data_IF_556428127486
#
_entry.id   IF_556428127486
#
_cell.length_a   1.000
_cell.length_b   1.000
_cell.length_c   1.000
_cell.angle_alpha   90.00
_cell.angle_beta   90.00
_cell.angle_gamma   90.00
#
_symmetry.space_group_name_H-M   'P 1'
#
loop_
_entity.id
_entity.type
_entity.pdbx_description
1 polymer ?
#
# COMPACT_ATOMS: atom_id res chain seq x y z
N UNK A 1 71.82 36.71 -14.50
CA UNK A 1 70.96 35.19 -15.06
C UNK A 1 69.17 36.33 -14.98
N UNK A 2 69.19 36.60 -16.29
CA UNK A 2 67.60 37.10 -16.41
C UNK A 2 66.79 36.31 -16.13
N UNK A 3 65.71 36.68 -15.47
CA UNK A 3 64.57 36.12 -15.09
C UNK A 3 63.70 36.93 -16.28
N UNK A 4 62.86 35.65 -17.17
CA UNK A 4 61.90 35.91 -18.34
C UNK A 4 60.66 36.19 -17.55
N UNK A 5 60.15 37.37 -17.53
CA UNK A 5 58.90 37.58 -17.51
C UNK A 5 57.77 37.04 -18.20
N UNK A 6 56.78 36.10 -17.83
CA UNK A 6 55.83 35.21 -18.21
C UNK A 6 54.52 36.19 -18.65
N UNK A 7 54.13 36.39 -19.30
CA UNK A 7 53.15 37.72 -19.77
C UNK A 7 51.55 36.89 -19.42
N UNK A 8 51.69 35.79 -19.34
CA UNK A 8 50.53 34.86 -18.86
C UNK A 8 49.88 34.98 -17.53
N UNK A 9 50.88 35.41 -16.74
CA UNK A 9 50.39 35.36 -14.97
C UNK A 9 49.90 36.75 -14.92
N UNK A 10 50.40 37.70 -15.74
CA UNK A 10 49.54 38.78 -15.36
C UNK A 10 48.29 38.98 -16.25
N UNK A 11 48.20 38.61 -17.13
CA UNK A 11 46.51 38.38 -17.96
C UNK A 11 45.85 37.69 -16.79
N UNK A 12 45.79 35.95 -16.22
CA UNK A 12 45.31 35.51 -15.07
C UNK A 12 44.70 36.07 -14.19
N UNK A 13 45.79 37.24 -13.52
CA UNK A 13 45.65 37.68 -12.07
C UNK A 13 44.99 39.48 -12.59
N UNK A 14 44.80 39.80 -13.91
CA UNK A 14 44.13 41.00 -14.31
C UNK A 14 42.36 40.28 -14.09
N UNK A 15 42.63 39.13 -14.77
CA UNK A 15 41.07 38.29 -15.62
C UNK A 15 40.37 37.96 -13.74
N UNK A 16 40.97 37.41 -13.13
CA UNK A 16 40.56 37.35 -11.29
C UNK A 16 39.56 38.50 -10.74
N UNK A 17 40.81 39.62 -11.06
CA UNK A 17 40.59 40.66 -10.11
C UNK A 17 39.20 41.51 -11.04
N UNK A 18 39.01 41.15 -12.18
CA UNK A 18 37.51 42.21 -13.18
C UNK A 18 36.41 41.03 -13.06
N UNK A 19 36.82 39.67 -12.61
CA UNK A 19 35.89 38.89 -12.15
C UNK A 19 35.11 38.23 -11.11
N UNK A 20 36.02 38.76 -9.83
CA UNK A 20 35.73 38.64 -8.67
C UNK A 20 35.33 40.30 -8.34
N UNK A 21 36.08 41.07 -8.66
CA UNK A 21 36.00 42.43 -7.58
C UNK A 21 35.11 43.32 -7.96
N UNK A 22 34.87 43.31 -9.42
CA UNK A 22 33.86 44.58 -9.97
C UNK A 22 32.31 44.00 -9.89
N UNK A 23 32.06 43.07 -9.63
CA UNK A 23 30.66 42.38 -8.97
C UNK A 23 30.66 43.07 -7.78
N UNK A 24 31.30 42.77 -7.05
CA UNK A 24 31.48 42.84 -5.43
C UNK A 24 31.00 44.27 -5.21
N UNK A 25 32.30 45.25 -5.76
CA UNK A 25 32.14 46.91 -5.31
C UNK A 25 30.59 47.40 -6.07
N UNK A 26 30.10 46.79 -7.06
CA UNK A 26 28.70 47.29 -7.87
C UNK A 26 27.22 46.55 -6.73
N UNK A 27 27.69 45.75 -5.55
CA UNK A 27 26.52 45.55 -4.52
C UNK A 27 26.90 46.62 -3.46
N UNK A 28 27.98 47.18 -2.97
CA UNK A 28 28.27 47.95 -2.10
C UNK A 28 27.38 49.38 -1.64
N UNK A 29 27.13 50.06 -2.80
CA UNK A 29 25.89 51.45 -2.64
C UNK A 29 25.00 51.30 -2.20
N UNK A 30 24.22 50.01 -1.84
CA UNK A 30 23.01 49.78 -1.40
C UNK A 30 22.85 49.24 0.00
N UNK A 31 24.18 50.06 0.65
CA UNK A 31 23.96 49.46 2.37
C UNK A 31 24.06 50.74 3.21
N UNK A 32 23.12 51.97 2.92
CA UNK A 32 23.57 52.86 3.89
C UNK A 32 21.91 53.82 4.21
N UNK A 33 21.60 53.55 5.18
CA UNK A 33 20.09 54.16 5.57
C UNK A 33 20.10 54.21 7.10
N UNK A 34 20.22 54.86 7.99
CA UNK A 34 20.37 55.22 9.54
C UNK A 34 19.16 54.39 10.18
N UNK A 35 19.43 53.48 11.47
CA UNK A 35 17.91 52.93 11.66
C UNK A 35 17.43 53.60 12.73
N UNK A 36 16.03 53.47 11.98
CA UNK A 36 14.85 53.73 12.97
C UNK A 36 14.73 52.56 13.90
N UNK A 37 15.11 52.51 15.33
CA UNK A 37 14.71 52.10 16.74
C UNK A 37 13.04 51.91 16.49
N UNK A 38 12.66 50.95 16.50
CA UNK A 38 11.34 50.09 16.84
C UNK A 38 11.07 49.17 17.77
N UNK A 39 10.60 49.33 19.03
CA UNK A 39 11.07 48.36 19.66
C UNK A 39 10.75 46.88 19.43
N UNK A 40 11.23 45.58 19.11
CA UNK A 40 10.29 44.89 19.55
C UNK A 40 11.18 43.76 20.27
N UNK A 41 10.34 43.57 21.03
CA UNK A 41 10.66 42.54 22.67
C UNK A 41 11.17 41.28 22.02
N UNK A 42 12.85 41.20 22.35
CA UNK A 42 13.49 39.89 22.14
C UNK A 42 12.78 38.63 23.21
N UNK A 43 12.09 38.11 23.07
CA UNK A 43 11.27 36.78 23.97
C UNK A 43 10.99 35.87 23.18
N UNK A 44 11.39 34.88 22.99
CA UNK A 44 11.04 33.57 22.28
C UNK A 44 11.85 33.19 20.75
N UNK A 45 12.92 33.77 20.61
CA UNK A 45 13.44 32.62 19.60
C UNK A 45 13.36 31.07 19.94
N UNK A 46 12.16 30.46 19.83
CA UNK A 46 11.84 29.12 20.14
C UNK A 46 12.71 28.20 19.16
N UNK A 47 13.92 27.41 19.76
CA UNK A 47 14.42 26.21 19.78
C UNK A 47 13.63 24.99 18.74
N UNK A 48 13.12 25.48 17.84
CA UNK A 48 12.37 24.37 17.36
C UNK A 48 13.49 22.75 16.78
N UNK A 49 13.50 21.92 17.85
CA UNK A 49 13.95 21.32 17.06
C UNK A 49 12.77 20.45 16.45
N UNK A 50 13.36 19.49 15.19
CA UNK A 50 12.19 18.91 14.42
C UNK A 50 11.61 18.56 15.10
N UNK A 51 9.67 18.56 15.21
CA UNK A 51 8.57 18.16 15.52
C UNK A 51 8.78 16.88 15.21
N UNK A 52 8.65 15.90 16.35
CA UNK A 52 8.66 14.31 15.59
C UNK A 52 6.99 14.08 15.02
N UNK A 53 6.49 13.95 14.34
CA UNK A 53 5.38 13.76 13.89
C UNK A 53 4.69 12.81 14.74
N UNK A 54 3.64 13.07 15.65
CA UNK A 54 3.13 11.75 16.31
C UNK A 54 1.97 11.51 15.34
N UNK A 55 1.85 10.38 15.79
CA UNK A 55 0.08 9.70 15.31
C UNK A 55 -1.02 10.04 15.96
N UNK A 56 -1.56 10.66 15.28
CA UNK A 56 -3.08 11.25 15.76
C UNK A 56 -3.80 10.29 16.89
N UNK A 57 -4.34 10.96 18.06
CA UNK A 57 -4.80 10.05 18.98
C UNK A 57 -6.26 9.68 18.95
N UNK A 58 -6.82 8.43 19.61
CA UNK A 58 -8.37 7.76 19.21
C UNK A 58 -8.49 6.77 20.68
N UNK A 59 -9.39 7.60 20.99
CA UNK A 59 -10.17 6.66 22.18
C UNK A 59 -10.47 5.27 21.77
N UNK A 60 -10.74 5.05 20.85
CA UNK A 60 -10.67 4.06 20.08
C UNK A 60 -9.69 2.50 19.76
N UNK A 61 -10.25 1.71 20.84
CA UNK A 61 -8.74 0.51 20.58
C UNK A 61 -9.39 -0.82 19.62
N UNK A 62 -8.67 -1.61 18.84
CA UNK A 62 -8.56 -2.77 18.40
C UNK A 62 -8.04 -3.88 19.26
N UNK A 63 -8.77 -4.85 19.17
CA UNK A 63 -8.14 -6.35 20.13
C UNK A 63 -7.51 -7.01 18.98
N UNK A 64 -6.51 -6.77 18.64
CA UNK A 64 -5.18 -7.80 17.74
C UNK A 64 -4.84 -9.19 18.33
N UNK A 65 -5.63 -10.34 18.34
CA UNK A 65 -4.72 -11.43 18.04
C UNK A 65 -2.87 -11.93 17.52
N UNK A 66 -1.95 -11.51 18.20
CA UNK A 66 -0.80 -11.88 17.63
C UNK A 66 -0.36 -13.18 17.90
N UNK A 67 -0.53 -13.40 16.49
CA UNK A 67 0.14 -15.11 16.54
C UNK A 67 1.20 -15.31 16.86
N UNK A 68 2.30 -14.55 16.95
CA UNK A 68 3.80 -15.00 17.25
C UNK A 68 3.83 -15.47 18.74
N UNK A 69 2.87 -14.31 19.61
CA UNK A 69 3.00 -14.71 21.32
C UNK A 69 1.87 -15.27 21.99
N UNK A 70 0.68 -15.43 20.85
CA UNK A 70 -0.88 -15.85 21.15
C UNK A 70 -1.63 -15.59 22.40
N UNK A 71 -1.72 -13.97 22.07
CA UNK A 71 -2.29 -12.56 22.98
C UNK A 71 -2.86 -11.76 22.10
N UNK A 72 -3.90 -11.34 22.87
CA UNK A 72 -4.41 -10.29 22.65
C UNK A 72 -4.37 -9.00 23.25
N UNK A 73 -3.91 -7.81 22.18
CA UNK A 73 -3.14 -6.44 22.63
C UNK A 73 -4.15 -5.53 22.03
N UNK A 74 -4.25 -4.47 22.52
CA UNK A 74 -5.36 -3.51 22.47
C UNK A 74 -4.79 -1.94 22.33
N UNK A 75 -4.81 -2.08 20.73
CA UNK A 75 -3.95 -1.57 19.92
C UNK A 75 -5.03 0.13 19.67
N UNK A 76 -4.41 1.16 19.84
CA UNK A 76 -5.18 2.54 19.28
C UNK A 76 -5.56 2.98 18.07
N UNK A 77 -6.23 2.96 17.39
CA UNK A 77 -6.59 2.63 16.37
C UNK A 77 -5.85 3.44 14.82
N UNK A 78 -5.66 4.47 15.47
CA UNK A 78 -4.60 5.51 14.07
C UNK A 78 -3.34 4.61 14.44
N UNK A 79 -3.14 4.10 15.22
CA UNK A 79 -1.83 3.08 15.64
C UNK A 79 -1.63 1.79 14.64
N UNK A 80 -2.94 1.05 14.87
CA UNK A 80 -2.98 0.28 14.58
C UNK A 80 -2.88 0.24 12.46
N UNK A 81 -3.59 1.62 12.25
CA UNK A 81 -4.09 1.52 10.53
C UNK A 81 -2.45 2.04 10.40
N UNK A 82 -1.93 2.99 10.93
CA UNK A 82 0.02 3.34 10.80
C UNK A 82 0.84 1.89 10.35
N UNK A 83 0.54 1.04 10.94
CA UNK A 83 1.11 -0.51 11.25
C UNK A 83 0.29 -1.31 10.22
N UNK A 84 -0.75 -1.53 10.00
CA UNK A 84 -1.00 -2.10 8.78
C UNK A 84 -0.91 -1.27 7.24
N UNK A 85 -0.63 -0.05 7.37
CA UNK A 85 -0.48 0.52 5.88
C UNK A 85 1.04 0.27 5.81
N UNK A 86 1.90 0.42 7.37
CA UNK A 86 3.33 -0.15 7.15
C UNK A 86 4.01 -1.39 6.44
N UNK A 87 2.88 -2.41 7.03
CA UNK A 87 3.14 -3.77 6.70
C UNK A 87 2.49 -4.19 5.29
N UNK A 88 1.28 -3.29 4.73
CA UNK A 88 0.57 -3.84 3.28
C UNK A 88 1.02 -3.41 2.38
N UNK A 89 1.67 -1.82 2.73
CA UNK A 89 2.27 -1.21 1.35
C UNK A 89 3.36 -0.93 1.37
N UNK A 90 4.49 -0.84 0.24
CA UNK A 90 5.78 -0.33 0.43
C UNK A 90 5.69 1.24 0.52
N UNK A 91 6.68 1.93 2.00
CA UNK A 91 6.87 2.74 1.92
C UNK A 91 7.36 3.90 1.28
N UNK A 92 7.81 3.40 0.09
CA UNK A 92 8.23 4.19 -1.18
C UNK A 92 6.83 5.12 -1.88
N UNK A 93 6.23 4.16 -1.28
CA UNK A 93 4.81 4.41 -2.56
C UNK A 93 4.33 5.97 -2.46
N UNK A 94 3.45 6.11 -3.76
CA UNK A 94 2.98 7.94 -3.30
C UNK A 94 2.06 8.28 -1.96
N UNK A 95 2.21 9.00 -1.76
CA UNK A 95 1.10 9.55 -0.12
C UNK A 95 0.25 9.55 -0.34
N UNK A 96 -0.54 9.73 -1.72
CA UNK A 96 -2.04 9.58 -1.99
C UNK A 96 -2.46 8.09 -2.05
N UNK A 97 -1.39 7.38 -2.56
CA UNK A 97 -1.95 5.96 -2.66
C UNK A 97 -1.66 5.16 -0.78
N UNK A 98 -0.81 6.07 -0.17
CA UNK A 98 -0.80 5.45 1.34
C UNK A 98 -1.91 6.35 2.12
N UNK A 99 -2.63 7.51 1.96
CA UNK A 99 -3.64 7.56 2.07
C UNK A 99 -4.96 7.01 1.59
N UNK A 100 -5.04 6.76 0.45
CA UNK A 100 -6.23 5.63 0.31
C UNK A 100 -6.25 4.23 0.74
N UNK A 101 -4.69 3.61 1.61
CA UNK A 101 -4.69 2.37 2.03
C UNK A 101 -5.10 3.04 3.40
N UNK A 102 -4.71 3.89 4.13
CA UNK A 102 -4.76 4.47 5.50
C UNK A 102 -6.65 4.00 5.84
N UNK A 103 -7.04 5.03 4.63
CA UNK A 103 -8.77 5.23 4.64
C UNK A 103 -9.53 4.03 4.25
N UNK A 104 -8.50 2.70 3.79
CA UNK A 104 -9.22 1.57 3.30
C UNK A 104 -9.12 0.63 4.55
N UNK A 105 -7.99 0.93 5.24
CA UNK A 105 -7.40 -0.28 6.80
C UNK A 105 -8.28 0.28 7.77
N UNK A 106 -8.54 1.31 8.06
CA UNK A 106 -9.39 1.88 9.16
C UNK A 106 -10.63 1.71 8.79
N UNK A 107 -11.54 1.54 7.48
CA UNK A 107 -12.91 1.63 7.13
C UNK A 107 -13.24 -0.38 7.24
N UNK A 108 -11.70 -0.97 7.36
CA UNK A 108 -12.04 -2.59 7.76
C UNK A 108 -12.00 -2.73 8.66
N UNK A 109 -11.31 -2.42 9.42
CA UNK A 109 -11.02 -2.55 11.03
C UNK A 109 -12.74 -1.80 11.74
N UNK A 110 -13.04 -0.83 11.20
CA UNK A 110 -14.58 0.00 11.91
C UNK A 110 -15.12 -0.99 11.27
N UNK A 111 -15.53 -1.32 10.37
CA UNK A 111 -16.61 -2.11 9.83
C UNK A 111 -16.90 -3.62 10.63
N UNK A 112 -15.52 -3.70 11.13
CA UNK A 112 -15.57 -5.50 12.01
C UNK A 112 -15.35 -5.22 13.50
N UNK A 113 -15.26 -3.59 14.03
CA UNK A 113 -15.80 -3.51 15.22
C UNK A 113 -17.07 -3.59 15.34
N UNK A 114 -17.90 -2.76 14.57
CA UNK A 114 -18.93 -2.48 14.43
C UNK A 114 -20.10 -3.95 14.32
N UNK A 115 -19.59 -4.67 13.58
CA UNK A 115 -20.15 -6.18 13.37
C UNK A 115 -20.21 -7.08 14.33
N UNK A 116 -19.36 -6.97 15.68
CA UNK A 116 -18.42 -7.91 16.32
C UNK A 116 -18.04 -8.72 16.49
N UNK A 117 -17.10 -8.81 14.80
CA UNK A 117 -16.28 -9.94 14.52
C UNK A 117 -17.07 -10.30 13.36
N UNK A 118 -16.74 -10.09 12.31
CA UNK A 118 -17.08 -10.66 11.01
C UNK A 118 -17.23 -12.52 11.15
N UNK A 119 -18.04 -13.16 10.85
CA UNK A 119 -17.97 -14.59 10.52
C UNK A 119 -16.79 -15.57 10.53
N UNK A 120 -15.52 -15.32 10.38
CA UNK A 120 -14.37 -15.91 10.79
C UNK A 120 -13.66 -16.31 11.87
N UNK A 121 -13.89 -17.36 12.49
CA UNK A 121 -13.20 -17.37 13.64
C UNK A 121 -12.19 -16.96 14.26
N UNK A 122 -12.27 -16.05 14.92
CA UNK A 122 -10.67 -15.51 15.74
C UNK A 122 -11.15 -15.71 17.40
N UNK A 123 -9.72 -16.22 18.08
CA UNK A 123 -9.50 -16.05 18.97
C UNK A 123 -10.56 -15.33 19.75
N UNK A 124 -10.79 -15.99 21.12
CA UNK A 124 -11.57 -15.06 22.17
C UNK A 124 -11.12 -13.77 22.58
N UNK A 125 -11.74 -12.81 22.75
CA UNK A 125 -11.41 -11.47 23.01
C UNK A 125 -10.59 -10.29 21.49
N UNK A 126 -10.52 -11.07 20.78
CA UNK A 126 -10.09 -10.28 19.21
C UNK A 126 -11.18 -9.69 18.71
N UNK A 127 -10.75 -9.43 17.61
CA UNK A 127 -11.95 -8.98 16.72
C UNK A 127 -10.76 -8.90 14.83
N UNK A 128 -9.41 -9.17 15.43
CA UNK A 128 -8.29 -9.36 14.23
C UNK A 128 -7.11 -10.25 14.19
N UNK A 129 -6.41 -10.88 13.30
CA UNK A 129 -5.31 -11.77 13.43
C UNK A 129 -4.28 -10.53 13.36
N UNK A 130 -3.05 -10.49 13.36
CA UNK A 130 -2.50 -9.55 12.67
C UNK A 130 -1.50 -10.55 11.07
N UNK A 131 -2.60 -11.73 10.93
CA UNK A 131 -2.21 -12.43 9.32
C UNK A 131 -2.55 -11.54 8.62
N UNK A 132 -2.44 -12.50 7.30
CA UNK A 132 -2.96 -12.04 5.98
C UNK A 132 -4.56 -12.39 5.24
N UNK A 133 -5.13 -13.50 6.91
CA UNK A 133 -5.82 -13.47 6.69
C UNK A 133 -7.01 -12.78 6.80
N UNK A 134 -6.70 -11.35 7.66
CA UNK A 134 -7.38 -9.94 7.95
C UNK A 134 -6.69 -8.37 7.44
N UNK A 135 -5.80 -8.24 8.00
CA UNK A 135 -4.19 -7.48 7.77
C UNK A 135 -3.22 -7.63 8.52
N UNK A 136 -2.31 -7.65 7.72
CA UNK A 136 -1.21 -8.13 8.42
C UNK A 136 -0.72 -7.05 9.16
N UNK A 137 -0.55 -6.87 10.58
CA UNK A 137 -0.43 -5.96 11.30
C UNK A 137 1.13 -6.14 11.87
N UNK A 138 2.12 -4.79 11.90
CA UNK A 138 3.20 -4.75 12.61
C UNK A 138 3.41 -3.95 13.41
N UNK A 139 3.77 -4.54 14.92
CA UNK A 139 4.40 -3.81 15.98
C UNK A 139 5.70 -2.37 15.32
N UNK A 140 5.42 -1.88 16.54
CA UNK A 140 6.67 -0.35 16.27
C UNK A 140 7.74 -1.08 16.28
N UNK A 141 8.19 -2.37 17.18
CA UNK A 141 9.81 -2.83 17.65
C UNK A 141 9.86 -3.73 16.21
N UNK A 142 8.82 -4.64 15.62
CA UNK A 142 8.95 -5.16 14.61
C UNK A 142 9.44 -4.51 13.54
N UNK A 143 8.61 -3.31 13.32
CA UNK A 143 9.07 -2.32 12.04
C UNK A 143 10.30 -1.41 12.20
N UNK A 144 11.03 -1.37 13.62
CA UNK A 144 12.08 -0.70 13.92
C UNK A 144 13.43 -2.41 13.37
N UNK A 145 13.14 -2.96 13.86
CA UNK A 145 13.54 -4.58 13.59
C UNK A 145 13.86 -4.24 12.04
N UNK A 146 13.20 -4.39 11.14
CA UNK A 146 12.89 -4.68 9.79
C UNK A 146 13.93 -3.69 9.07
N UNK A 147 13.20 -2.36 9.64
CA UNK A 147 13.69 -1.11 8.66
C UNK A 147 14.68 -0.35 8.97
N UNK A 148 14.95 -0.49 10.29
CA UNK A 148 17.03 -0.43 11.26
C UNK A 148 16.91 1.24 10.90
N UNK A 149 18.02 1.78 10.00
CA UNK A 149 18.03 2.73 9.32
C UNK A 149 17.22 3.75 8.86
N UNK A 150 16.32 3.07 7.89
CA UNK A 150 15.44 3.70 6.77
C UNK A 150 13.86 3.59 8.01
N UNK A 151 14.13 3.36 9.06
CA UNK A 151 12.71 3.54 9.88
C UNK A 151 11.85 4.60 10.45
N UNK A 152 12.81 5.63 10.39
CA UNK A 152 12.49 7.35 10.58
C UNK A 152 11.99 7.87 9.22
N UNK A 153 12.36 7.20 8.42
CA UNK A 153 12.26 7.93 7.00
C UNK A 153 10.36 7.32 6.60
N UNK A 154 10.74 6.08 6.59
CA UNK A 154 9.40 6.00 6.24
C UNK A 154 8.36 5.54 7.11
N UNK A 155 8.10 5.55 8.32
CA UNK A 155 7.24 5.50 9.05
C UNK A 155 6.69 7.16 9.49
N UNK A 156 7.95 8.61 9.33
CA UNK A 156 7.23 10.03 8.80
C UNK A 156 6.53 10.07 8.14
N UNK A 157 6.30 9.59 6.55
CA UNK A 157 5.91 9.41 5.75
C UNK A 157 3.76 8.86 5.55
N UNK A 158 4.70 7.73 6.44
CA UNK A 158 3.00 7.03 6.64
C UNK A 158 2.23 7.65 7.71
N UNK A 159 3.23 8.04 8.73
CA UNK A 159 2.35 8.74 9.66
C UNK A 159 1.89 9.91 9.12
N UNK A 160 2.24 10.63 8.44
CA UNK A 160 1.60 11.63 7.59
C UNK A 160 0.56 11.89 6.84
N UNK A 161 0.23 10.47 6.29
CA UNK A 161 -0.72 9.91 5.65
C UNK A 161 -2.20 9.27 6.25
N UNK A 162 -1.64 8.93 7.40
CA UNK A 162 -2.84 8.19 8.13
C UNK A 162 -3.18 9.22 8.84
N UNK A 163 -2.60 10.74 9.53
CA UNK A 163 -3.10 11.58 10.12
C UNK A 163 -3.97 12.49 9.35
N UNK A 164 -3.61 12.67 7.23
CA UNK A 164 -4.30 13.69 6.87
C UNK A 164 -5.34 12.46 6.47
N UNK A 165 -5.57 11.68 6.83
CA UNK A 165 -6.98 10.55 6.61
C UNK A 165 -7.40 10.43 8.07
N UNK A 166 -7.20 11.11 9.09
CA UNK A 166 -7.76 10.33 10.37
C UNK A 166 -9.07 11.08 10.44
N UNK A 167 -9.82 9.81 11.39
CA UNK A 167 -11.20 9.91 11.93
C UNK A 167 -12.05 9.62 10.69
N UNK A 168 -11.49 9.33 9.39
CA UNK A 168 -12.38 9.07 7.81
C UNK A 168 -12.19 7.25 7.45
N UNK A 169 -13.27 7.17 7.09
CA UNK A 169 -13.79 6.09 6.80
C UNK A 169 -14.43 6.36 5.20
N UNK A 170 -14.65 4.94 4.37
CA UNK A 170 -15.21 4.92 3.39
C UNK A 170 -17.00 4.28 3.84
N UNK A 171 -18.16 5.00 3.03
CA UNK A 171 -19.62 4.42 3.75
C UNK A 171 -20.00 4.33 2.47
N UNK A 172 -21.21 3.34 2.17
CA UNK A 172 -22.33 3.01 0.97
C UNK A 172 -23.34 2.85 1.66
N UNK A 173 -24.50 3.45 1.42
CA UNK A 173 -25.98 3.76 2.48
C UNK A 173 -25.51 4.28 4.00
N UNK A 174 -25.01 5.69 3.83
CA UNK A 174 -24.12 5.60 5.45
C UNK A 174 -23.74 4.59 6.41
N UNK A 175 -23.52 3.19 6.17
CA UNK A 175 -22.82 2.20 6.45
C UNK A 175 -21.30 1.87 6.31
N UNK A 176 -20.55 1.71 7.33
CA UNK A 176 -18.58 1.33 6.46
C UNK A 176 -18.93 -0.11 5.66
N UNK A 177 -18.20 0.62 4.22
CA UNK A 177 -18.49 -0.90 3.37
C UNK A 177 -17.42 -2.08 3.60
N UNK A 178 -17.48 -3.20 3.20
CA UNK A 178 -16.08 -4.62 3.30
C UNK A 178 -15.72 -3.52 2.23
N UNK A 179 -14.22 -2.70 3.05
CA UNK A 179 -12.76 -2.34 2.31
C UNK A 179 -11.59 -2.82 1.76
N UNK A 180 -12.10 -3.83 0.90
CA UNK A 180 -11.42 -5.43 0.22
C UNK A 180 -10.11 -4.22 -0.53
N UNK A 181 -8.86 -4.61 -0.75
CA UNK A 181 -7.67 -4.61 -0.83
C UNK A 181 -6.79 -5.61 -1.64
N UNK A 182 -5.79 -5.73 -2.14
CA UNK A 182 -5.04 -6.43 -2.92
C UNK A 182 -4.02 -6.12 -3.82
N UNK A 183 -2.96 -6.44 -3.86
CA UNK A 183 -1.52 -6.09 -3.90
C UNK A 183 -1.74 -5.58 -5.99
N UNK A 184 -2.00 -6.59 -6.66
CA UNK A 184 -1.83 -6.31 -8.17
C UNK A 184 -2.71 -7.17 -8.66
N UNK A 185 -3.18 -6.24 -9.74
CA UNK A 185 -5.04 -6.94 -10.70
C UNK A 185 -4.02 -7.52 -11.46
N UNK A 186 -4.66 -7.95 -12.47
CA UNK A 186 -4.54 -8.31 -14.05
C UNK A 186 -4.55 -7.94 -15.09
N UNK A 187 -5.46 -6.73 -14.70
CA UNK A 187 -5.49 -5.28 -15.59
C UNK A 187 -7.36 -4.85 -15.27
N UNK A 188 -8.04 -6.00 -14.57
CA UNK A 188 -9.13 -5.55 -14.11
C UNK A 188 -9.25 -6.17 -12.57
N UNK A 189 -10.01 -5.42 -11.97
CA UNK A 189 -10.59 -5.93 -10.72
C UNK A 189 -11.60 -6.91 -10.94
N UNK A 190 -11.98 -7.54 -9.83
CA UNK A 190 -13.45 -8.35 -9.61
C UNK A 190 -14.53 -8.17 -8.74
N UNK A 191 -15.28 -8.42 -9.53
CA UNK A 191 -17.21 -8.53 -8.55
C UNK A 191 -16.53 -8.82 -7.60
N UNK A 192 -17.32 -8.39 -6.17
CA UNK A 192 -17.54 -9.78 -4.89
C UNK A 192 -17.51 -10.94 -5.17
N UNK A 193 -18.89 -11.03 -5.73
CA UNK A 193 -20.01 -12.51 -6.12
C UNK A 193 -19.13 -13.65 -6.75
N UNK A 194 -17.66 -13.12 -7.37
CA UNK A 194 -17.50 -13.54 -8.52
C UNK A 194 -16.17 -14.26 -7.86
N UNK A 195 -16.06 -14.20 -6.92
CA UNK A 195 -15.28 -14.57 -5.70
C UNK A 195 -15.59 -15.21 -4.28
N UNK A 196 -16.27 -14.58 -3.76
CA UNK A 196 -16.94 -14.55 -2.48
C UNK A 196 -18.43 -15.02 -2.39
N UNK A 197 -19.29 -15.11 -1.73
CA UNK A 197 -21.04 -15.82 -1.87
C UNK A 197 -21.78 -14.50 -1.69
N UNK A 198 -21.39 -13.52 -1.34
CA UNK A 198 -21.84 -12.15 -1.17
C UNK A 198 -21.75 -10.91 -2.16
N UNK A 199 -22.76 -10.39 -2.48
CA UNK A 199 -22.71 -9.65 -3.81
C UNK A 199 -22.44 -8.38 -2.87
N UNK A 200 -22.19 -7.16 -3.46
CA UNK A 200 -21.22 -5.68 -2.65
C UNK A 200 -21.89 -5.27 -3.97
N UNK A 201 -22.59 -3.76 -3.47
CA UNK A 201 -22.86 -2.92 -5.07
C UNK A 201 -21.77 -2.07 -5.04
N UNK A 202 -20.54 -1.86 -4.12
CA UNK A 202 -19.78 -1.15 -4.38
C UNK A 202 -18.49 -1.66 -4.47
N UNK A 203 -18.35 -3.14 -4.47
CA UNK A 203 -17.24 -3.69 -4.80
C UNK A 203 -17.84 -4.60 -6.36
N UNK A 204 -17.18 -3.55 -7.62
CA UNK A 204 -17.27 -4.43 -8.60
C UNK A 204 -16.08 -4.41 -9.78
N UNK A 205 -16.34 -5.08 -11.00
CA UNK A 205 -14.81 -4.84 -11.67
C UNK A 205 -14.97 -3.62 -12.22
N UNK A 206 -13.48 -2.93 -12.14
CA UNK A 206 -12.72 -1.87 -12.53
C UNK A 206 -11.34 -2.30 -13.57
N UNK A 207 -11.31 -1.21 -14.61
CA UNK A 207 -10.07 -1.77 -15.34
C UNK A 207 -8.90 -0.65 -14.49
N UNK A 208 -7.92 -1.37 -14.10
CA UNK A 208 -6.60 -1.13 -13.18
C UNK A 208 -5.39 -1.72 -14.13
N UNK A 209 -5.61 -0.22 -15.14
CA UNK A 209 -4.24 -0.87 -16.20
C UNK A 209 -2.74 -0.56 -15.47
N UNK A 210 -2.73 0.68 -14.62
CA UNK A 210 -1.62 0.75 -13.68
C UNK A 210 -0.65 -0.67 -13.44
N UNK A 211 -1.60 -1.34 -13.36
CA UNK A 211 -0.95 -2.64 -12.61
C UNK A 211 -0.04 -3.58 -13.50
N UNK A 212 0.34 -3.65 -14.61
CA UNK A 212 0.82 -3.85 -15.69
C UNK A 212 2.56 -3.51 -15.41
N UNK A 213 2.42 -2.52 -14.62
CA UNK A 213 3.82 -1.77 -14.56
C UNK A 213 4.17 -2.59 -12.93
N UNK A 214 3.41 -3.29 -11.99
CA UNK A 214 3.89 -3.99 -11.19
C UNK A 214 5.00 -4.82 -10.91
N UNK A 215 6.39 -5.18 -10.53
CA UNK A 215 6.88 -5.92 -10.13
C UNK A 215 6.32 -7.42 -9.78
N UNK A 216 5.05 -7.13 -9.44
CA UNK A 216 4.00 -8.24 -8.98
C UNK A 216 3.32 -8.91 -9.68
N UNK A 217 3.26 -8.25 -11.25
CA UNK A 217 2.67 -8.01 -12.41
C UNK A 217 1.81 -9.71 -12.91
N UNK A 218 3.33 -10.00 -13.27
CA UNK A 218 3.79 -11.90 -13.64
C UNK A 218 4.97 -12.01 -12.87
N UNK A 219 4.33 -13.73 -12.67
CA UNK A 219 5.04 -14.65 -11.77
C UNK A 219 5.40 -15.92 -12.69
N UNK A 220 6.15 -16.53 -12.72
CA UNK A 220 6.27 -17.86 -13.17
C UNK A 220 6.99 -18.98 -12.48
N UNK A 221 6.43 -19.71 -11.27
CA UNK A 221 6.89 -20.78 -10.70
C UNK A 221 7.00 -22.21 -11.43
N UNK A 222 7.79 -23.00 -10.85
CA UNK A 222 7.82 -24.30 -10.94
C UNK A 222 7.62 -25.40 -9.51
N UNK A 223 6.70 -26.14 -9.93
CA UNK A 223 6.18 -27.14 -9.46
C UNK A 223 6.42 -28.96 -9.92
N UNK A 224 6.46 -29.84 -8.98
CA UNK A 224 6.85 -31.20 -9.20
C UNK A 224 5.52 -31.41 -10.02
N UNK A 225 5.61 -32.06 -10.67
CA UNK A 225 4.17 -33.41 -11.51
C UNK A 225 3.25 -33.89 -10.05
N UNK A 226 4.21 -34.26 -9.45
CA UNK A 226 3.45 -35.19 -8.38
C UNK A 226 3.12 -34.40 -7.18
N UNK A 227 3.50 -33.13 -7.20
CA UNK A 227 3.07 -32.02 -6.26
C UNK A 227 1.46 -31.87 -6.73
N UNK A 228 1.48 -31.15 -7.77
CA UNK A 228 0.13 -30.70 -8.59
C UNK A 228 -1.01 -31.94 -8.58
N UNK A 229 -0.32 -33.17 -9.23
CA UNK A 229 -1.35 -34.61 -9.19
C UNK A 229 -1.76 -34.80 -7.70
N UNK A 230 -1.00 -34.77 -6.36
CA UNK A 230 -1.38 -34.85 -5.27
C UNK A 230 -2.24 -33.90 -4.70
N UNK A 231 -2.30 -32.39 -5.05
CA UNK A 231 -3.07 -31.63 -4.27
C UNK A 231 -4.26 -31.13 -5.29
N UNK A 232 -4.13 -31.96 -6.13
CA UNK A 232 -5.46 -31.34 -7.23
C UNK A 232 -6.51 -32.56 -7.63
N UNK A 233 -5.58 -33.97 -6.92
CA UNK A 233 -5.99 -35.14 -6.87
C UNK A 233 -6.57 -35.79 -9.10
N UNK A 234 -5.59 -35.09 -9.21
CA UNK A 234 -5.19 -35.11 -11.00
C UNK A 234 -4.81 -36.37 -11.67
N UNK A 235 -4.54 -36.99 -12.48
CA UNK A 235 -3.32 -37.55 -13.06
C UNK A 235 -3.30 -36.48 -14.45
N UNK A 236 -1.81 -35.93 -14.84
CA UNK A 236 -1.74 -35.00 -15.71
C UNK A 236 -0.75 -35.84 -17.07
N UNK A 237 -1.45 -35.67 -18.11
CA UNK A 237 -1.47 -36.59 -19.25
C UNK A 237 0.14 -36.48 -19.16
N UNK A 238 1.06 -36.07 -20.84
CA UNK A 238 2.36 -36.00 -21.20
C UNK A 238 2.39 -34.18 -21.04
N UNK A 239 3.87 -34.24 -21.91
CA UNK A 239 4.44 -32.33 -21.79
C UNK A 239 2.78 -31.84 -22.63
N UNK A 240 2.89 -30.40 -22.11
CA UNK A 240 2.09 -29.41 -22.83
C UNK A 240 0.83 -28.89 -21.76
N UNK A 241 0.53 -27.86 -22.37
CA UNK A 241 -0.82 -27.36 -21.45
C UNK A 241 -1.40 -28.41 -20.86
N UNK A 242 -1.98 -27.60 -19.38
CA UNK A 242 -2.56 -28.48 -18.54
C UNK A 242 -4.02 -27.90 -18.50
N UNK A 243 -5.38 -28.61 -19.00
CA UNK A 243 -6.45 -28.18 -18.86
C UNK A 243 -6.68 -27.35 -19.71
N UNK A 244 -7.60 -26.45 -19.49
CA UNK A 244 -8.31 -25.56 -20.56
C UNK A 244 -9.37 -24.81 -19.56
N UNK A 245 -9.52 -23.69 -19.58
CA UNK A 245 -10.06 -22.53 -18.92
C UNK A 245 -11.41 -22.57 -20.22
N UNK A 246 -12.43 -22.43 -18.86
CA UNK A 246 -14.20 -23.15 -19.60
C UNK A 246 -14.65 -21.36 -19.08
N UNK A 247 -14.51 -20.92 -18.57
CA UNK A 247 -15.02 -19.57 -17.85
C UNK A 247 -14.16 -18.68 -17.34
N UNK A 248 -14.25 -17.27 -17.97
CA UNK A 248 -13.84 -16.26 -17.08
C UNK A 248 -14.34 -15.68 -15.91
N UNK A 249 -14.37 -15.27 -15.15
CA UNK A 249 -15.27 -14.02 -14.48
C UNK A 249 -15.28 -12.52 -15.15
N UNK A 250 -15.72 -11.32 -15.13
CA UNK A 250 -15.68 -9.96 -15.28
C UNK A 250 -14.53 -9.49 -15.24
N UNK A 251 -13.53 -9.70 -13.93
CA UNK A 251 -12.28 -8.84 -14.44
C UNK A 251 -11.37 -10.00 -14.94
N UNK A 252 -11.47 -10.91 -15.80
CA UNK A 252 -10.97 -11.49 -16.68
C UNK A 252 -10.03 -13.08 -15.58
N UNK A 253 -10.44 -13.54 -14.59
CA UNK A 253 -9.87 -14.48 -13.99
C UNK A 253 -10.50 -15.54 -14.32
N UNK A 254 -9.99 -16.98 -14.02
CA UNK A 254 -10.72 -18.16 -13.85
C UNK A 254 -11.52 -18.06 -13.12
N UNK A 255 -12.79 -18.26 -13.78
CA UNK A 255 -14.15 -19.02 -12.68
C UNK A 255 -14.33 -20.34 -13.09
N UNK A 256 -13.84 -20.93 -13.87
CA UNK A 256 -13.47 -22.72 -14.19
C UNK A 256 -12.71 -23.34 -15.08
N UNK A 257 -12.29 -24.14 -14.74
CA UNK A 257 -10.64 -24.83 -14.84
C UNK A 257 -11.38 -26.49 -15.30
N UNK A 258 -10.80 -26.63 -16.28
CA UNK A 258 -11.09 -27.91 -16.78
C UNK A 258 -9.76 -29.05 -16.39
N UNK A 259 -9.58 -29.92 -15.46
CA UNK A 259 -8.31 -30.70 -16.07
C UNK A 259 -8.87 -32.30 -16.05
N UNK A 260 -8.85 -33.16 -17.09
CA UNK A 260 -9.40 -34.23 -17.61
C UNK A 260 -10.82 -34.24 -17.68
N UNK A 261 -11.75 -34.95 -16.48
CA UNK A 261 -13.18 -34.64 -15.91
C UNK A 261 -13.21 -34.08 -14.85
N UNK A 262 -12.20 -33.52 -14.22
CA UNK A 262 -12.55 -32.50 -13.25
C UNK A 262 -12.52 -31.10 -13.58
N UNK A 263 -13.64 -30.63 -13.05
CA UNK A 263 -14.05 -28.95 -13.11
C UNK A 263 -13.31 -28.31 -11.67
N UNK A 264 -12.58 -27.39 -11.75
CA UNK A 264 -12.17 -26.38 -10.59
C UNK A 264 -12.36 -24.91 -10.57
N UNK A 265 -13.00 -24.48 -10.10
CA UNK A 265 -12.69 -23.39 -9.66
C UNK A 265 -11.29 -22.57 -10.03
N UNK A 266 -11.28 -21.39 -10.74
CA UNK A 266 -9.90 -20.75 -9.90
C UNK A 266 -9.32 -20.63 -8.89
N UNK A 267 -10.25 -19.98 -7.99
CA UNK A 267 -10.03 -19.53 -6.70
C UNK A 267 -9.46 -21.15 -5.64
N UNK A 268 -10.23 -22.57 -6.35
CA UNK A 268 -9.69 -23.40 -5.72
C UNK A 268 -8.37 -24.03 -5.82
N UNK A 269 -7.94 -24.12 -7.72
CA UNK A 269 -6.67 -23.99 -7.46
C UNK A 269 -5.43 -23.17 -6.97
N UNK A 270 -5.92 -21.89 -6.92
CA UNK A 270 -4.91 -20.85 -6.40
C UNK A 270 -4.76 -21.41 -4.92
N UNK A 271 -5.72 -21.69 -4.50
CA UNK A 271 -5.78 -21.96 -2.85
C UNK A 271 -5.06 -23.07 -2.50
N UNK A 272 -5.25 -24.49 -3.30
CA UNK A 272 -4.67 -25.76 -3.16
C UNK A 272 -2.90 -26.11 -3.72
N UNK A 273 -2.85 -24.60 -4.63
CA UNK A 273 -1.22 -24.64 -4.59
C UNK A 273 -1.04 -23.72 -4.66
N UNK A 274 -1.43 -22.92 -3.79
CA UNK A 274 -1.21 -21.55 -3.22
C UNK A 274 -0.32 -20.61 -4.20
N UNK A 275 -1.17 -20.21 -5.23
CA UNK A 275 -0.52 -19.42 -6.37
C UNK A 275 -1.23 -17.82 -5.69
N UNK A 276 -0.27 -17.00 -6.46
CA UNK A 276 -0.97 -15.51 -6.38
C UNK A 276 -1.83 -15.13 -6.73
N UNK A 277 -2.41 -15.44 -7.76
CA UNK A 277 -3.54 -15.36 -8.35
C UNK A 277 -4.51 -16.24 -9.02
N UNK A 278 -5.82 -16.08 -9.19
CA UNK A 278 -6.24 -17.41 -9.99
C UNK A 278 -6.52 -16.67 -11.65
N UNK A 279 -5.85 -16.09 -11.98
CA UNK A 279 -5.27 -16.16 -13.35
C UNK A 279 -3.90 -16.30 -13.47
N UNK A 280 -4.21 -17.71 -14.57
CA UNK A 280 -2.95 -18.67 -14.28
C UNK A 280 -2.72 -19.41 -15.61
N UNK A 281 -1.71 -20.07 -15.80
CA UNK A 281 -1.66 -21.07 -16.81
C UNK A 281 -0.61 -22.12 -16.45
N UNK A 282 -0.91 -23.38 -16.59
CA UNK A 282 -0.37 -24.35 -16.19
C UNK A 282 0.36 -25.27 -17.84
N UNK A 283 1.94 -25.64 -17.20
CA UNK A 283 2.21 -26.27 -18.76
C UNK A 283 3.47 -27.58 -17.53
N UNK A 284 3.25 -28.60 -18.17
CA UNK A 284 4.02 -30.10 -17.99
C UNK A 284 5.32 -29.89 -18.93
N UNK A 285 6.30 -29.53 -18.86
CA UNK A 285 7.68 -29.80 -18.74
C UNK A 285 8.42 -31.29 -18.08
N UNK A 286 8.22 -32.78 -18.83
CA UNK A 286 9.06 -33.38 -17.95
C UNK A 286 8.66 -33.83 -16.78
N UNK A 287 9.22 -33.68 -15.59
CA UNK A 287 8.91 -33.50 -14.31
C UNK A 287 8.55 -32.52 -13.32
N UNK A 288 8.41 -31.42 -14.33
CA UNK A 288 8.18 -30.02 -13.64
C UNK A 288 6.71 -29.66 -14.32
N UNK A 289 5.80 -28.49 -13.95
CA UNK A 289 4.44 -28.37 -13.92
C UNK A 289 5.23 -26.33 -14.02
N UNK A 290 5.43 -25.55 -15.02
CA UNK A 290 5.34 -24.49 -14.97
C UNK A 290 3.79 -23.51 -14.46
N UNK A 291 4.17 -22.98 -13.66
CA UNK A 291 2.65 -22.32 -13.08
C UNK A 291 3.08 -20.87 -12.85
N UNK A 292 2.29 -20.12 -14.74
CA UNK A 292 2.86 -18.90 -14.95
C UNK A 292 1.02 -18.41 -13.99
N UNK A 293 1.56 -16.98 -13.26
CA UNK A 293 0.57 -16.58 -12.50
C UNK A 293 0.64 -14.62 -13.50
N UNK A 294 -0.84 -14.32 -13.60
CA UNK A 294 -0.98 -12.68 -13.63
C UNK A 294 -1.68 -12.07 -12.55
N UNK A 295 -1.28 -10.79 -12.09
CA UNK A 295 -1.77 -10.41 -10.70
C UNK A 295 -1.31 -10.81 -9.44
N UNK A 296 -1.85 -10.28 -8.08
CA UNK A 296 -1.38 -11.14 -6.69
C UNK A 296 -2.55 -10.51 -5.91
N UNK A 297 -3.19 -11.35 -5.34
CA UNK A 297 -4.21 -11.73 -4.33
C UNK A 297 -5.68 -11.73 -5.07
N UNK A 298 -6.64 -11.86 -4.43
CA UNK A 298 -7.79 -12.05 -4.34
C UNK A 298 -8.38 -11.33 -6.06
N UNK A 299 -8.06 -10.13 -5.51
CA UNK A 299 -8.34 -9.07 -6.87
C UNK A 299 -9.81 -8.09 -6.61
N UNK A 300 -10.85 -8.56 -5.45
CA UNK A 300 -11.84 -7.46 -5.23
C UNK A 300 -11.34 -5.74 -4.29
N UNK A 301 -11.98 -5.52 -4.84
CA UNK A 301 -12.09 -3.76 -4.14
C UNK A 301 -10.76 -3.21 -4.90
N UNK A 302 -10.22 -2.47 -4.02
CA UNK A 302 -8.90 -1.91 -4.04
C UNK A 302 -7.29 -2.57 -4.55
N UNK A 303 -6.69 -2.31 -5.68
CA UNK A 303 -5.43 -2.74 -6.49
C UNK A 303 -4.42 -1.49 -5.23
N UNK A 304 -3.36 -1.87 -4.73
CA UNK A 304 -2.38 -1.19 -3.78
C UNK A 304 -1.48 -0.36 -5.03
N UNK A 305 -0.99 -1.35 -6.14
CA UNK A 305 -0.35 -1.15 -7.26
C UNK A 305 -0.49 -0.19 -8.13
N UNK A 306 -2.23 -0.44 -8.56
CA UNK A 306 -3.30 0.52 -9.13
C UNK A 306 -3.09 1.71 -8.30
N UNK A 307 -3.58 2.03 -7.19
CA UNK A 307 -3.73 3.10 -6.68
C UNK A 307 -2.25 3.80 -6.64
N UNK A 308 -1.04 3.28 -6.33
CA UNK A 308 0.29 3.84 -6.83
C UNK A 308 0.41 4.50 -7.79
N UNK A 309 -0.17 3.45 -9.20
CA UNK A 309 -0.14 4.04 -10.09
C UNK A 309 -1.30 5.47 -10.85
N UNK A 310 -2.27 5.80 -10.39
CA UNK A 310 -3.39 6.86 -10.31
C UNK A 310 -2.89 7.47 -9.71
N UNK A 311 -1.78 7.68 -7.99
CA UNK A 311 -1.26 8.62 -7.54
C UNK A 311 -0.53 9.02 -8.07
N UNK A 312 0.78 8.58 -9.00
CA UNK A 312 1.80 8.92 -9.90
C UNK A 312 1.26 9.76 -10.92
N UNK A 313 0.10 9.81 -11.27
CA UNK A 313 -0.60 10.42 -12.49
C UNK A 313 -1.44 11.72 -11.90
N UNK A 314 -1.00 11.74 -10.60
CA UNK A 314 -1.91 13.28 -9.93
C UNK A 314 -3.22 13.02 -9.15
N UNK A 315 -3.68 11.77 -9.15
CA UNK A 315 -4.85 11.57 -8.30
C UNK A 315 -4.68 11.56 -6.78
N UNK A 316 -6.10 12.26 -6.63
CA UNK A 316 -5.93 12.05 -4.91
C UNK A 316 -6.65 11.03 -4.60
N UNK A 317 -6.35 10.26 -2.78
CA UNK A 317 -7.05 9.85 -2.09
C UNK A 317 -8.64 9.26 -2.48
N UNK A 318 -9.12 10.38 -2.73
CA UNK A 318 -10.67 10.59 -2.81
C UNK A 318 -10.78 9.83 -3.97
N UNK A 319 -10.23 10.09 -5.41
CA UNK A 319 -10.12 9.54 -6.53
C UNK A 319 -9.85 8.47 -6.55
N UNK A 320 -9.26 7.77 -6.42
CA UNK A 320 -8.61 6.82 -5.61
C UNK A 320 -9.64 5.54 -5.51
N UNK A 321 -9.85 5.51 -4.29
CA UNK A 321 -11.08 5.46 -3.48
C UNK A 321 -12.47 5.16 -4.22
N UNK A 322 -13.02 6.26 -4.57
CA UNK A 322 -14.24 6.22 -5.46
C UNK A 322 -13.64 5.68 -7.11
N UNK A 323 -12.41 5.56 -7.26
CA UNK A 323 -12.79 4.55 -8.82
C UNK A 323 -12.24 2.70 -8.38
N UNK A 324 -12.04 2.67 -7.26
CA UNK A 324 -12.13 0.91 -6.48
C UNK A 324 -13.28 0.97 -6.04
N UNK A 325 -13.80 1.74 -5.06
CA UNK A 325 -15.24 1.37 -4.61
C UNK A 325 -16.47 2.28 -5.01
N UNK A 326 -17.28 1.98 -6.05
CA UNK A 326 -18.43 2.34 -6.73
C UNK A 326 -19.29 3.11 -5.40
N UNK A 327 -19.49 4.29 -6.09
CA UNK A 327 -21.01 4.79 -5.06
C UNK A 327 -20.53 5.21 -3.58
N UNK A 328 -19.37 5.23 -2.96
CA UNK A 328 -18.60 5.39 -2.44
C UNK A 328 -18.58 6.25 -1.82
N UNK A 329 -18.85 7.04 -0.06
CA UNK A 329 -18.39 8.54 0.34
C UNK A 329 -17.60 8.27 1.05
N UNK A 330 -16.92 9.20 1.46
CA UNK A 330 -15.98 9.55 2.27
C UNK A 330 -16.20 10.36 3.17
N UNK A 331 -16.64 9.67 4.66
CA UNK A 331 -17.24 9.96 5.60
C UNK A 331 -16.26 10.49 7.05
N UNK A 332 -16.23 11.58 7.40
CA UNK A 332 -15.61 11.75 9.26
C UNK A 332 -16.77 11.15 10.16
N UNK A 333 -16.10 10.33 10.56
CA UNK A 333 -16.46 8.73 11.71
C UNK A 333 -15.70 9.21 12.89
N UNK A 334 -15.71 10.14 13.91
CA UNK A 334 -15.58 10.01 15.13
C UNK A 334 -16.58 9.35 15.83
N UNK A 335 -16.50 8.15 16.56
CA UNK A 335 -17.42 7.45 17.16
C UNK A 335 -17.55 8.53 18.44
N UNK A 336 -18.97 9.40 18.95
CA UNK A 336 -18.70 10.37 19.86
C UNK A 336 -18.88 9.09 21.11
N UNK A 337 -17.89 9.08 21.91
CA UNK A 337 -17.89 8.45 23.43
C UNK A 337 -19.20 8.60 23.73
N UNK A 338 -20.22 7.61 23.95
CA UNK A 338 -21.12 8.14 24.57
C UNK A 338 -20.46 8.40 26.12
N UNK A 339 -20.80 9.63 26.31
CA UNK A 339 -20.41 9.99 27.65
C UNK A 339 -21.97 9.74 28.91
N UNK A 340 -20.72 8.43 29.84
CA UNK A 340 -21.63 7.61 30.38
C UNK A 340 -21.58 8.63 31.66
#
# INVERSE_FOLDING_TARGET
MNARFKPALWIAAVFIIVVLIIPSLLVLPFSSGPPLVEKTDEKSARNTKPKVLQIAHSDMVVPVYRNASEKVENIPLEEYVAGVVASEMPANFEVEALKAQALTARTYIVNRLMNKGSSDAVPAGAIVTDTVQHQVYASDGELKQHWGKDYKKNMEKIIKAVNETSGKILTYDGKPINASFFSTSNGYTENSEEYWDNPYPYLKSVKSPWDEKSPKFKETTEMSVRQVERLLGVKLSSDGEIGKVKKKTTGNKIAQYQIGKKTFSGREIREKLKLRSSDFSLKRKGKVVLVSTKGYGHGVGMSQYGANGMAAEGKSYQEIVKHYYKNVVVTDYRPVTAVK
#
